data_IF_864890776040
#
_entry.id   IF_864890776040
#
_cell.length_a   1.000
_cell.length_b   1.000
_cell.length_c   1.000
_cell.angle_alpha   90.00
_cell.angle_beta   90.00
_cell.angle_gamma   90.00
#
_symmetry.space_group_name_H-M   'P 1'
#
loop_
_entity.id
_entity.type
_entity.pdbx_description
1 polymer ?
#
# COMPACT_ATOMS: atom_id res chain seq x y z
N UNK A 1 -10.14 8.88 -18.49
CA UNK A 1 -9.84 10.27 -17.37
C UNK A 1 -9.39 10.88 -18.11
N UNK A 2 -9.24 12.25 -17.99
CA UNK A 2 -8.27 13.40 -18.35
C UNK A 2 -7.07 13.36 -17.87
N UNK A 3 -6.17 13.33 -17.98
CA UNK A 3 -4.47 13.34 -17.63
C UNK A 3 -4.22 14.46 -16.34
N UNK A 4 -5.36 15.46 -16.14
CA UNK A 4 -5.08 16.62 -15.26
C UNK A 4 -5.85 16.03 -14.06
N UNK A 5 -6.32 15.23 -13.85
CA UNK A 5 -6.59 14.61 -12.50
C UNK A 5 -5.91 13.27 -12.36
N UNK A 6 -4.89 13.30 -12.93
CA UNK A 6 -3.92 11.99 -12.36
C UNK A 6 -3.05 12.61 -11.73
N UNK A 7 -1.69 11.80 -11.02
CA UNK A 7 0.09 12.37 -10.55
C UNK A 7 0.78 11.34 -11.82
N UNK A 8 1.92 11.98 -11.67
CA UNK A 8 2.84 11.19 -12.45
C UNK A 8 3.76 9.79 -12.01
N UNK A 9 2.65 9.45 -11.25
CA UNK A 9 2.84 7.50 -10.97
C UNK A 9 2.09 6.94 -11.54
N UNK A 10 2.63 5.64 -12.03
CA UNK A 10 1.80 4.28 -11.90
C UNK A 10 1.15 3.79 -11.01
N UNK A 11 -0.22 3.07 -10.37
CA UNK A 11 -0.90 2.61 -9.71
C UNK A 11 0.49 1.38 -9.04
N UNK A 12 1.59 1.01 -9.64
CA UNK A 12 2.41 -0.22 -9.68
C UNK A 12 3.75 0.43 -8.20
N UNK A 13 3.67 1.64 -9.25
CA UNK A 13 4.61 2.91 -8.50
C UNK A 13 4.27 3.29 -6.78
N UNK A 14 2.80 3.40 -7.28
CA UNK A 14 1.86 4.00 -5.95
C UNK A 14 1.71 2.65 -4.80
N UNK A 15 1.88 1.58 -5.44
CA UNK A 15 1.53 0.45 -4.10
C UNK A 15 3.17 0.10 -4.08
N UNK A 16 4.42 0.39 -4.52
CA UNK A 16 5.73 0.39 -4.15
C UNK A 16 5.89 1.33 -2.73
N UNK A 17 5.05 2.38 -2.36
CA UNK A 17 5.24 3.21 -1.37
C UNK A 17 4.62 2.58 0.11
N UNK A 18 4.44 1.24 0.22
CA UNK A 18 4.19 0.71 0.70
C UNK A 18 5.36 0.01 2.30
N UNK A 19 6.38 -0.02 0.99
CA UNK A 19 8.12 0.02 1.24
C UNK A 19 8.29 1.71 2.17
N UNK A 20 8.01 2.74 2.28
CA UNK A 20 8.95 4.05 2.60
C UNK A 20 9.12 3.80 3.84
N UNK A 21 8.52 3.26 4.71
CA UNK A 21 9.02 2.77 5.90
C UNK A 21 9.41 1.40 6.63
N UNK A 22 10.55 0.66 5.95
CA UNK A 22 10.67 -0.31 5.97
C UNK A 22 11.55 -0.72 7.41
N UNK A 23 12.23 0.51 7.66
CA UNK A 23 12.64 0.21 8.92
C UNK A 23 11.72 0.06 10.18
N UNK A 24 10.67 -0.38 9.92
CA UNK A 24 9.66 -0.94 11.24
C UNK A 24 9.93 -2.66 10.99
N UNK A 25 10.09 -3.33 9.41
CA UNK A 25 10.92 -4.58 8.87
C UNK A 25 11.71 -5.13 10.01
N UNK A 26 12.76 -4.24 9.99
CA UNK A 26 14.04 -4.51 10.10
C UNK A 26 14.30 -4.43 11.75
N UNK A 27 13.54 -3.40 12.59
CA UNK A 27 12.92 -3.62 13.99
C UNK A 27 12.34 -4.88 14.57
N UNK A 28 11.04 -4.89 13.27
CA UNK A 28 11.12 -6.13 13.88
C UNK A 28 12.06 -7.63 13.97
N UNK A 29 12.59 -7.51 12.92
CA UNK A 29 14.09 -8.60 12.71
C UNK A 29 14.94 -8.27 13.82
N UNK A 30 15.05 -7.52 14.52
CA UNK A 30 16.24 -6.95 15.30
C UNK A 30 15.42 -7.90 17.10
N UNK A 31 14.00 -7.59 17.50
CA UNK A 31 13.29 -7.82 18.57
C UNK A 31 13.38 -9.51 18.62
N UNK A 32 13.07 -10.24 19.96
CA UNK A 32 13.77 -11.55 20.08
C UNK A 32 11.99 -11.76 20.59
N UNK A 33 10.82 -10.57 20.97
CA UNK A 33 9.61 -10.87 21.43
C UNK A 33 8.61 -10.77 20.68
N UNK A 34 7.80 -11.94 20.27
CA UNK A 34 6.82 -11.83 19.79
C UNK A 34 5.94 -10.64 19.68
N UNK A 35 5.58 -10.30 20.89
CA UNK A 35 4.55 -9.05 21.11
C UNK A 35 5.40 -7.84 20.45
N UNK A 36 6.44 -7.44 20.74
CA UNK A 36 6.72 -6.75 20.40
C UNK A 36 7.60 -6.44 18.57
N UNK A 37 7.56 -7.86 18.23
CA UNK A 37 7.37 -7.81 16.72
C UNK A 37 6.43 -7.81 16.02
N UNK A 38 4.85 -8.10 16.67
CA UNK A 38 3.57 -7.43 16.44
C UNK A 38 3.52 -5.78 16.80
N UNK A 39 3.80 -5.40 17.51
CA UNK A 39 3.84 -3.50 17.62
C UNK A 39 4.38 -3.35 16.16
N UNK A 40 6.09 -3.74 15.53
CA UNK A 40 6.30 -3.27 14.27
C UNK A 40 5.94 -3.80 13.36
N UNK A 41 4.64 -4.65 12.99
CA UNK A 41 4.44 -5.28 12.29
C UNK A 41 3.21 -4.46 11.96
N UNK A 42 2.38 -4.35 13.40
CA UNK A 42 1.01 -3.10 12.86
C UNK A 42 1.22 -1.93 12.43
N UNK A 43 2.28 -1.18 13.35
CA UNK A 43 3.20 -0.01 12.76
C UNK A 43 3.40 0.11 11.15
N UNK A 44 3.77 -1.10 10.70
CA UNK A 44 4.31 -1.49 9.19
C UNK A 44 2.94 -0.90 8.51
N UNK A 45 2.03 -2.42 8.94
CA UNK A 45 0.79 -2.01 8.03
C UNK A 45 0.13 -0.92 8.14
N UNK A 46 0.12 -0.04 9.44
CA UNK A 46 -0.28 1.55 9.23
C UNK A 46 0.45 2.39 8.43
N UNK A 47 1.62 2.36 8.36
CA UNK A 47 2.60 2.88 7.86
C UNK A 47 2.27 3.39 6.43
N UNK A 48 2.64 1.84 5.85
CA UNK A 48 2.07 1.51 4.66
C UNK A 48 0.88 2.12 4.17
N UNK A 49 0.15 2.69 4.60
CA UNK A 49 -1.06 3.48 3.72
C UNK A 49 -1.10 4.79 4.17
N UNK A 50 0.03 5.49 4.51
CA UNK A 50 0.08 6.36 5.47
C UNK A 50 0.26 7.45 4.06
N UNK A 51 0.89 7.42 3.26
CA UNK A 51 1.36 8.61 1.87
C UNK A 51 -0.15 8.39 1.90
N UNK A 52 -0.98 7.92 1.08
CA UNK A 52 -2.14 8.06 0.80
C UNK A 52 -2.79 9.75 1.33
N UNK A 53 -2.35 10.32 2.19
CA UNK A 53 -3.14 11.72 3.13
C UNK A 53 -2.47 12.64 2.01
N UNK A 54 -3.49 13.50 1.78
CA UNK A 54 -3.54 14.73 0.85
C UNK A 54 -3.49 14.56 -0.71
N UNK A 55 -3.10 12.89 -1.44
CA UNK A 55 -3.08 12.28 -2.33
C UNK A 55 -4.44 12.06 -3.57
N UNK A 56 -4.55 13.00 -3.39
CA UNK A 56 -6.41 13.28 -4.40
C UNK A 56 -5.77 12.94 -5.88
N UNK A 57 -4.85 12.76 -6.00
CA UNK A 57 -4.44 12.64 -7.94
C UNK A 57 -4.76 11.14 -7.59
N UNK A 58 -5.33 10.84 -9.16
CA UNK A 58 -5.50 8.97 -9.03
C UNK A 58 -3.94 9.27 -10.06
N UNK A 59 -2.91 7.20 -9.39
CA UNK A 59 -2.21 6.89 -10.34
C UNK A 59 -2.75 6.55 -11.63
N UNK A 60 -1.76 6.36 -12.86
CA UNK A 60 -2.24 5.73 -13.76
C UNK A 60 -2.25 4.39 -13.66
N UNK A 61 -3.71 3.77 -14.06
CA UNK A 61 -4.25 2.79 -14.40
C UNK A 61 -3.51 1.39 -14.79
N UNK A 62 -2.24 0.95 -14.51
CA UNK A 62 -1.26 0.11 -15.47
C UNK A 62 -1.69 -0.76 -16.85
N UNK A 63 -1.11 -1.01 -17.79
CA UNK A 63 -1.25 -1.67 -18.75
C UNK A 63 -1.55 -3.14 -18.38
N UNK A 64 -1.91 -4.19 -19.05
CA UNK A 64 -1.74 -5.51 -18.62
C UNK A 64 -0.32 -6.16 -19.18
N UNK A 65 0.29 -6.15 -18.47
CA UNK A 65 1.97 -6.95 -18.84
C UNK A 65 2.81 -5.65 -18.14
N UNK A 66 2.39 -4.46 -17.44
CA UNK A 66 3.19 -3.07 -17.12
C UNK A 66 4.08 -3.69 -15.69
N UNK A 67 5.36 -3.91 -15.94
CA UNK A 67 6.03 -4.09 -14.61
C UNK A 67 6.67 -2.66 -14.11
N UNK A 68 6.64 -3.05 -13.01
CA UNK A 68 7.84 -1.86 -11.98
C UNK A 68 9.02 -2.24 -11.13
N UNK A 69 9.93 -1.92 -10.81
CA UNK A 69 10.90 -2.53 -9.88
C UNK A 69 11.67 -1.13 -9.37
N UNK A 70 11.83 -1.46 -7.70
CA UNK A 70 12.86 -0.71 -6.98
C UNK A 70 13.39 -1.24 -6.59
N UNK A 71 14.86 -0.78 -6.45
CA UNK A 71 16.22 -1.33 -5.71
C UNK A 71 16.64 -0.06 -4.54
N UNK A 72 16.31 -0.31 -3.56
CA UNK A 72 17.07 0.94 -2.31
C UNK A 72 17.73 0.36 -1.72
N UNK A 73 18.99 0.37 -1.89
CA UNK A 73 20.34 0.43 -1.49
C UNK A 73 20.67 0.55 0.39
N UNK A 74 19.84 1.79 -0.02
CA UNK A 74 20.34 2.48 1.55
C UNK A 74 18.74 1.54 2.36
N UNK A 75 17.65 1.68 2.22
CA UNK A 75 16.53 0.88 2.98
C UNK A 75 16.65 -0.70 2.59
N UNK A 76 17.79 -1.50 2.41
CA UNK A 76 17.85 -2.55 2.07
C UNK A 76 17.16 -4.16 1.62
N UNK A 77 16.52 -3.21 0.76
CA UNK A 77 15.24 -4.23 -0.23
C UNK A 77 15.11 -4.05 -1.71
N UNK A 78 14.45 -5.01 -2.20
CA UNK A 78 14.60 -4.62 -3.84
C UNK A 78 12.33 -5.19 -3.60
N UNK A 79 12.05 -4.75 -4.63
CA UNK A 79 10.60 -4.83 -5.37
C UNK A 79 10.50 -5.00 -6.31
N UNK A 80 9.47 -5.85 -6.79
CA UNK A 80 8.92 -6.48 -8.06
C UNK A 80 7.74 -5.97 -8.37
N UNK A 81 7.08 -5.47 -9.11
CA UNK A 81 5.37 -5.42 -9.61
C UNK A 81 5.30 -6.14 -10.74
N UNK A 82 4.03 -6.56 -10.89
CA UNK A 82 3.19 -6.78 -12.35
C UNK A 82 1.99 -6.77 -12.23
N UNK A 83 0.84 -6.02 -13.19
CA UNK A 83 -0.10 -5.64 -13.68
C UNK A 83 -0.68 -7.14 -14.19
N UNK A 84 -0.83 -8.01 -13.40
CA UNK A 84 -0.90 -9.40 -13.53
C UNK A 84 -2.94 -9.51 -14.59
N UNK A 85 -3.67 -8.77 -14.35
CA UNK A 85 -5.07 -8.77 -15.10
C UNK A 85 -5.42 -7.65 -14.88
N UNK A 86 -6.71 -7.08 -15.62
CA UNK A 86 -6.86 -5.42 -16.53
C UNK A 86 -8.65 -6.02 -16.07
N UNK A 87 -9.35 -7.03 -16.18
CA UNK A 87 -10.76 -7.41 -15.67
C UNK A 87 -10.71 -8.45 -14.83
N UNK A 88 -11.05 -8.24 -13.74
CA UNK A 88 -10.44 -7.29 -12.65
C UNK A 88 -9.82 -6.56 -13.23
N UNK A 89 -9.00 -5.66 -12.41
CA UNK A 89 -7.38 -4.79 -12.32
C UNK A 89 -6.75 -5.70 -11.30
N UNK A 90 -5.72 -5.98 -11.36
CA UNK A 90 -4.85 -6.82 -10.41
C UNK A 90 -3.93 -6.57 -10.59
N UNK A 91 -2.85 -6.11 -9.07
CA UNK A 91 -1.40 -5.62 -9.44
C UNK A 91 -0.66 -6.84 -8.53
N UNK A 92 -0.05 -7.39 -9.05
CA UNK A 92 0.66 -8.21 -7.66
C UNK A 92 2.16 -7.91 -7.94
N UNK A 93 2.19 -7.79 -6.41
CA UNK A 93 3.65 -7.40 -5.96
C UNK A 93 5.00 -8.34 -5.09
N UNK A 94 6.08 -8.14 -5.05
CA UNK A 94 7.29 -8.75 -4.33
C UNK A 94 8.20 -8.44 -4.22
N UNK A 95 8.73 -8.14 -2.51
CA UNK A 95 9.62 -7.40 -2.02
C UNK A 95 10.42 -8.41 -1.09
N UNK A 96 12.13 -8.23 -1.16
CA UNK A 96 12.89 -8.96 -0.48
C UNK A 96 14.14 -8.16 0.43
N UNK A 97 14.28 -8.50 1.33
CA UNK A 97 15.30 -7.89 2.11
C UNK A 97 16.50 -8.47 1.51
N UNK A 98 17.38 -7.52 1.49
CA UNK A 98 19.17 -8.39 1.28
C UNK A 98 20.24 -9.39 1.89
N UNK A 99 19.39 -8.93 3.32
CA UNK A 99 20.03 -9.82 3.94
C UNK A 99 18.80 -11.10 3.83
N UNK A 100 18.10 -11.69 3.33
CA UNK A 100 17.21 -12.22 3.70
C UNK A 100 16.46 -12.41 4.63
N UNK A 101 16.12 -11.76 5.34
CA UNK A 101 15.61 -11.11 6.69
C UNK A 101 13.93 -10.86 6.42
N UNK A 102 13.72 -10.59 5.03
CA UNK A 102 12.07 -10.74 5.23
C UNK A 102 12.09 -10.89 3.85
N UNK A 103 10.25 -11.27 3.74
CA UNK A 103 9.72 -11.02 2.26
C UNK A 103 8.63 -10.44 2.41
N UNK A 104 8.49 -9.45 1.84
CA UNK A 104 6.75 -8.67 1.93
C UNK A 104 6.19 -8.97 0.31
N UNK A 105 4.95 -9.62 0.01
CA UNK A 105 4.24 -10.04 -0.91
C UNK A 105 2.97 -9.49 -0.88
N UNK A 106 1.99 -9.78 -1.73
CA UNK A 106 0.89 -9.65 -2.13
C UNK A 106 -0.24 -9.01 -3.52
N UNK A 107 -1.15 -9.26 -3.56
CA UNK A 107 -1.81 -8.63 -4.45
C UNK A 107 -3.09 -7.41 -4.49
N UNK A 108 -3.66 -6.70 -5.30
CA UNK A 108 -4.29 -5.36 -4.96
C UNK A 108 -4.95 -5.14 -5.98
N UNK A 109 -6.22 -6.00 -5.77
CA UNK A 109 -7.97 -5.17 -6.89
C UNK A 109 -8.39 -4.04 -5.82
N UNK A 110 -8.29 -3.03 -6.44
CA UNK A 110 -9.16 -1.50 -6.31
C UNK A 110 -10.37 -1.80 -6.61
N UNK A 111 -11.49 -2.50 -5.77
CA UNK A 111 -12.48 -2.79 -6.25
C UNK A 111 -13.56 -1.19 -5.77
N UNK A 112 -13.96 -0.27 -6.67
CA UNK A 112 -14.29 0.69 -6.97
C UNK A 112 -16.12 0.65 -6.60
N UNK A 113 -16.51 1.54 -5.48
CA UNK A 113 -18.02 1.90 -5.24
C UNK A 113 -18.35 3.18 -5.25
N UNK A 114 -19.03 3.87 -6.05
CA UNK A 114 -19.73 4.93 -6.41
C UNK A 114 -20.80 5.16 -5.18
N UNK A 115 -20.49 6.29 -4.15
CA UNK A 115 -21.77 6.51 -3.50
C UNK A 115 -22.25 7.99 -3.64
N UNK A 116 -22.36 8.34 -4.99
CA UNK A 116 -22.94 9.54 -5.28
C UNK A 116 -21.82 10.45 -4.77
N UNK A 117 -21.75 11.06 -3.83
CA UNK A 117 -20.61 12.13 -3.51
C UNK A 117 -19.32 12.07 -3.23
N UNK A 118 -19.46 10.44 -3.32
CA UNK A 118 -17.56 9.28 -2.55
C UNK A 118 -17.20 8.69 -3.54
N UNK A 119 -16.51 8.51 -3.49
CA UNK A 119 -15.75 6.98 -4.09
C UNK A 119 -15.26 6.12 -2.62
N UNK A 120 -15.48 4.84 -2.77
CA UNK A 120 -14.42 4.37 -2.16
C UNK A 120 -13.73 2.97 -2.88
N UNK A 121 -12.37 2.77 -2.92
CA UNK A 121 -11.85 2.05 -3.43
C UNK A 121 -11.15 1.08 -1.70
N UNK A 122 -12.20 0.03 -2.31
CA UNK A 122 -11.83 -1.63 -1.28
C UNK A 122 -10.61 -2.31 -1.84
N UNK A 123 -9.84 -1.89 -1.05
CA UNK A 123 -8.37 -2.68 -1.72
C UNK A 123 -8.16 -4.22 -1.59
N UNK A 124 -9.21 -4.96 -2.19
CA UNK A 124 -8.72 -6.77 -2.07
C UNK A 124 -7.78 -7.01 -2.46
N UNK A 125 -7.27 -8.20 -1.52
CA UNK A 125 -5.87 -8.94 -1.33
C UNK A 125 -5.62 -9.17 -0.32
N UNK A 126 -4.81 -10.05 -0.17
CA UNK A 126 -3.84 -10.49 1.16
C UNK A 126 -2.75 -9.67 1.01
N UNK A 127 -2.16 -9.33 2.13
CA UNK A 127 -0.69 -8.95 2.53
C UNK A 127 -0.07 -9.61 3.44
N UNK A 128 1.05 -10.29 2.69
CA UNK A 128 1.74 -11.04 3.66
C UNK A 128 3.11 -10.45 4.10
N UNK A 129 3.62 -10.53 5.22
CA UNK A 129 5.01 -10.56 5.65
C UNK A 129 5.45 -11.67 6.28
N UNK A 130 6.77 -11.70 5.64
CA UNK A 130 7.45 -13.07 6.31
C UNK A 130 8.91 -12.88 7.03
N UNK A 131 9.19 -12.64 8.49
CA UNK A 131 10.18 -12.84 9.16
C UNK A 131 11.17 -13.91 8.83
N UNK A 132 11.54 -15.23 8.09
CA UNK A 132 12.45 -16.08 8.04
C UNK A 132 13.05 -16.82 9.30
N UNK A 133 13.98 -15.54 10.09
CA UNK A 133 14.53 -15.30 10.99
C UNK A 133 13.62 -16.21 12.37
N UNK A 134 12.48 -15.76 12.39
CA UNK A 134 11.89 -16.27 13.20
C UNK A 134 10.62 -17.32 12.80
N UNK A 135 10.72 -17.64 11.35
CA UNK A 135 9.71 -18.91 11.04
C UNK A 135 8.27 -18.37 10.99
N UNK A 136 7.90 -16.61 10.96
CA UNK A 136 7.12 -16.42 11.57
C UNK A 136 6.48 -15.91 10.07
N UNK A 137 5.25 -16.12 9.87
CA UNK A 137 4.57 -14.91 8.54
C UNK A 137 3.39 -14.02 9.34
N UNK A 138 3.25 -13.24 9.02
CA UNK A 138 1.95 -12.33 8.97
C UNK A 138 0.96 -12.24 7.90
N UNK A 139 -0.44 -11.97 8.06
CA UNK A 139 -1.31 -11.76 7.28
C UNK A 139 -2.05 -11.05 7.42
N UNK A 140 -2.65 -10.03 6.42
CA UNK A 140 -3.49 -8.86 6.82
C UNK A 140 -4.27 -8.06 5.32
N UNK A 141 -5.63 -7.97 5.41
CA UNK A 141 -5.52 -6.83 4.25
C UNK A 141 -6.15 -5.35 4.29
N UNK A 142 -5.59 -4.59 3.66
CA UNK A 142 -5.81 -2.83 4.23
C UNK A 142 -6.98 -2.37 4.28
N UNK A 143 -7.19 -1.48 4.75
CA UNK A 143 -8.77 -0.40 4.81
C UNK A 143 -8.93 -0.09 3.55
N UNK A 144 -10.40 0.12 3.96
CA UNK A 144 -10.58 0.60 2.81
C UNK A 144 -10.58 2.21 2.71
N UNK A 145 -10.25 2.74 1.48
CA UNK A 145 -10.03 4.45 0.69
C UNK A 145 -11.42 5.09 0.34
N UNK A 146 -11.62 6.21 1.17
CA UNK A 146 -12.00 6.77 0.46
C UNK A 146 -12.07 8.44 0.35
N UNK A 147 -12.88 8.61 -1.20
CA UNK A 147 -12.33 9.81 -2.09
C UNK A 147 -13.86 10.35 -1.92
N UNK A 148 -13.72 11.44 -0.90
CA UNK A 148 -14.58 12.49 -0.86
C UNK A 148 -15.24 13.90 -1.71
N UNK A 149 -16.42 14.10 -1.99
CA UNK A 149 -16.55 15.53 -2.78
C UNK A 149 -15.99 15.07 -4.26
N UNK A 150 -16.37 14.21 -4.56
CA UNK A 150 -15.78 13.95 -6.38
C UNK A 150 -16.39 14.52 -6.92
N UNK A 151 -17.80 14.96 -6.75
CA UNK A 151 -18.57 16.50 -7.57
C UNK A 151 -18.56 17.32 -7.11
N UNK A 152 -18.18 17.89 -6.06
CA UNK A 152 -18.24 19.51 -5.94
C UNK A 152 -17.76 19.86 -4.38
N UNK A 153 -16.85 20.65 -4.42
CA UNK A 153 -15.78 20.96 -2.88
C UNK A 153 -14.71 20.36 -3.25
N UNK A 154 -13.93 20.40 -2.24
CA UNK A 154 -12.43 20.01 -2.57
C UNK A 154 -12.20 18.36 -1.82
N UNK A 155 -11.57 17.80 -2.66
CA UNK A 155 -11.34 16.42 -2.32
C UNK A 155 -10.68 16.42 -1.19
N UNK A 156 -10.61 15.31 -0.45
CA UNK A 156 -10.21 14.63 0.23
C UNK A 156 -10.25 13.14 0.56
N UNK A 157 -9.08 12.40 1.21
CA UNK A 157 -9.08 11.23 1.80
C UNK A 157 -9.11 10.62 2.74
N UNK A 158 -10.27 9.92 3.02
CA UNK A 158 -10.44 8.94 4.14
C UNK A 158 -9.83 7.59 4.22
N UNK A 159 -9.52 7.02 4.92
CA UNK A 159 -9.14 5.64 5.55
C UNK A 159 -10.11 4.98 7.02
N UNK A 160 -10.63 3.60 6.07
CA UNK A 160 -11.54 3.47 7.53
C UNK A 160 -11.78 1.78 7.45
N UNK A 161 -12.48 1.04 8.50
CA UNK A 161 -12.57 -0.51 8.20
C UNK A 161 -12.02 -1.12 9.42
N UNK A 162 -11.90 -2.34 9.72
CA UNK A 162 -11.21 -3.43 10.76
C UNK A 162 -9.81 -3.72 9.45
N UNK A 163 -8.84 -3.50 9.96
CA UNK A 163 -7.61 -4.82 10.03
C UNK A 163 -6.95 -5.53 11.11
N UNK A 164 -6.99 -6.79 10.12
CA UNK A 164 -6.17 -7.67 11.50
C UNK A 164 -4.88 -8.05 10.69
N UNK A 165 -4.00 -7.91 11.41
CA UNK A 165 -2.70 -8.47 11.44
C UNK A 165 -2.98 -9.80 12.26
N UNK A 166 -2.24 -11.15 11.46
CA UNK A 166 -2.27 -12.05 11.97
C UNK A 166 -0.72 -12.91 12.54
N UNK A 167 -0.36 -13.20 13.03
CA UNK A 167 0.68 -13.96 13.22
C UNK A 167 0.60 -15.29 13.31
N UNK A 168 0.76 -16.09 11.92
CA UNK A 168 0.22 -17.54 11.61
C UNK A 168 1.27 -18.62 12.98
N UNK A 169 2.18 -18.08 13.28
CA UNK A 169 3.07 -18.86 14.24
C UNK A 169 2.70 -18.98 15.22
N UNK A 170 2.60 -17.71 15.78
CA UNK A 170 2.27 -17.75 17.55
C UNK A 170 1.01 -17.30 17.80
N UNK A 171 -0.05 -17.46 16.89
CA UNK A 171 -1.48 -16.89 16.91
C UNK A 171 -1.62 -15.35 17.49
N UNK A 172 -0.54 -14.90 17.62
CA UNK A 172 -0.94 -13.49 18.21
C UNK A 172 -1.35 -12.56 17.27
N UNK A 173 -2.72 -11.63 17.55
CA UNK A 173 -3.31 -11.10 16.48
C UNK A 173 -3.42 -9.41 16.75
N UNK A 174 -2.98 -8.91 16.06
CA UNK A 174 -3.33 -7.14 16.08
C UNK A 174 -4.59 -7.07 15.31
N UNK A 175 -5.80 -6.45 15.99
CA UNK A 175 -6.75 -5.77 15.51
C UNK A 175 -7.09 -4.26 15.67
N UNK A 176 -7.42 -4.09 14.73
CA UNK A 176 -7.69 -2.03 14.61
C UNK A 176 -8.16 -1.85 13.97
N UNK A 177 -9.34 -1.05 14.46
CA UNK A 177 -10.02 -0.06 13.48
C UNK A 177 -9.61 1.26 13.36
N UNK A 178 -9.56 1.40 11.89
CA UNK A 178 -9.72 2.69 11.49
C UNK A 178 -10.85 3.12 11.27
N UNK A 179 -10.96 4.57 11.90
CA UNK A 179 -12.31 4.94 12.69
C UNK A 179 -12.91 5.65 11.50
N UNK A 180 -14.12 5.89 10.76
CA UNK A 180 -14.78 6.64 10.25
C UNK A 180 -14.86 7.73 11.10
N UNK A 181 -14.89 8.81 10.11
CA UNK A 181 -14.90 10.36 10.21
C UNK A 181 -16.05 10.52 11.48
N UNK A 182 -17.44 10.21 10.93
CA UNK A 182 -18.47 10.25 11.98
C UNK A 182 -19.14 11.53 11.65
N UNK A 183 -20.42 11.63 12.25
CA UNK A 183 -21.52 13.12 11.69
C UNK A 183 -20.55 14.38 12.69
N UNK A 184 -19.32 14.12 13.41
CA UNK A 184 -19.36 15.19 14.17
C UNK A 184 -17.31 15.49 13.74
N UNK A 185 -16.99 14.56 12.43
CA UNK A 185 -15.79 14.52 12.53
C UNK A 185 -14.90 13.97 13.56
N UNK A 186 -14.81 13.55 15.01
CA UNK A 186 -14.48 13.93 16.09
C UNK A 186 -13.44 12.32 15.98
N UNK A 187 -13.38 11.67 14.99
CA UNK A 187 -13.14 10.10 14.27
C UNK A 187 -12.24 10.47 13.59
N UNK A 188 -11.59 11.73 12.86
CA UNK A 188 -11.36 11.40 11.93
C UNK A 188 -9.70 10.98 11.78
N UNK A 189 -9.60 10.08 11.07
CA UNK A 189 -8.01 9.11 10.89
C UNK A 189 -7.79 8.49 11.82
N UNK A 190 -8.21 8.20 13.34
CA UNK A 190 -8.11 7.61 14.62
C UNK A 190 -7.87 6.55 13.73
N UNK A 191 -6.80 5.43 14.50
CA UNK A 191 -6.59 3.98 14.20
C UNK A 191 -6.70 3.71 15.85
N UNK A 192 -7.44 2.98 16.31
CA UNK A 192 -7.57 2.01 17.67
C UNK A 192 -7.87 0.57 17.66
N UNK A 193 -6.83 0.06 18.59
CA UNK A 193 -7.11 -1.59 18.32
C UNK A 193 -6.32 -1.77 19.43
N UNK A 194 -5.93 -3.06 19.39
CA UNK A 194 -5.23 -4.22 20.47
C UNK A 194 -4.69 -5.40 19.67
N UNK A 195 -3.35 -5.33 20.48
CA UNK A 195 -2.71 -6.94 20.70
C UNK A 195 -3.10 -8.27 21.49
N UNK A 196 -3.63 -8.97 20.67
CA UNK A 196 -4.08 -10.17 21.26
C UNK A 196 -3.02 -11.45 21.29
N UNK A 197 -3.34 -11.80 22.36
CA UNK A 197 -2.53 -13.38 22.86
C UNK A 197 -3.39 -14.36 22.09
N UNK A 198 -3.38 -15.48 21.63
CA UNK A 198 -3.95 -16.89 20.98
C UNK A 198 -4.98 -16.91 21.63
N UNK A 199 -5.56 -16.50 23.04
CA UNK A 199 -6.81 -16.91 23.80
C UNK A 199 -7.13 -15.50 23.85
N UNK A 200 -7.18 -14.78 22.84
CA UNK A 200 -7.81 -13.33 23.02
C UNK A 200 -7.47 -12.28 24.28
N UNK A 201 -6.44 -12.27 25.09
CA UNK A 201 -6.12 -11.59 26.06
C UNK A 201 -5.43 -10.35 25.41
N UNK A 202 -6.05 -9.34 25.90
CA UNK A 202 -5.41 -8.48 25.87
C UNK A 202 -4.01 -7.71 26.18
N UNK A 203 -2.95 -7.86 25.33
CA UNK A 203 -1.61 -7.82 25.25
C UNK A 203 -1.45 -6.05 25.67
N UNK A 204 -1.75 -5.37 24.46
CA UNK A 204 -1.70 -4.10 24.55
C UNK A 204 -1.94 -3.04 23.40
N UNK A 205 -2.57 -1.95 24.35
CA UNK A 205 -3.03 -1.24 23.16
C UNK A 205 -2.60 -0.37 22.15
N UNK A 206 -3.38 0.04 21.31
CA UNK A 206 -2.46 0.48 19.74
C UNK A 206 -3.39 1.65 19.42
N UNK A 207 -2.84 2.88 19.41
CA UNK A 207 -3.80 4.08 18.85
C UNK A 207 -3.42 5.39 18.58
N UNK A 208 -3.70 6.03 17.62
CA UNK A 208 -2.68 7.18 16.52
C UNK A 208 -3.91 7.46 15.89
N UNK A 209 -3.26 8.29 14.62
CA UNK A 209 -3.85 8.65 13.02
C UNK A 209 -2.60 7.93 12.36
N UNK A 210 -3.55 7.96 11.37
CA UNK A 210 -3.00 6.92 10.19
C UNK A 210 -2.39 8.06 9.24
N UNK A 211 -2.56 9.51 9.39
CA UNK A 211 -1.83 10.74 9.23
C UNK A 211 -1.05 10.94 10.09
N UNK A 212 -0.68 11.01 10.97
CA UNK A 212 0.68 11.38 11.86
C UNK A 212 1.47 10.77 12.71
N UNK A 213 0.72 9.94 13.75
CA UNK A 213 1.51 8.81 14.55
C UNK A 213 0.78 7.80 14.85
N UNK A 214 1.21 6.16 15.44
CA UNK A 214 0.91 5.31 16.29
C UNK A 214 1.66 5.44 17.88
N UNK A 215 1.07 5.06 18.84
CA UNK A 215 1.92 4.78 19.88
C UNK A 215 1.28 3.68 20.52
N UNK A 216 2.06 3.22 21.29
CA UNK A 216 1.36 1.38 22.40
C UNK A 216 1.52 1.60 23.68
N UNK A 217 0.38 0.91 24.50
CA UNK A 217 0.04 1.64 25.96
C UNK A 217 -0.30 0.27 26.91
N UNK A 218 -0.45 0.17 27.91
CA UNK A 218 -1.02 -0.65 28.75
C UNK A 218 -2.51 -0.72 28.08
N UNK A 219 -3.36 -2.00 28.28
CA UNK A 219 -4.67 -1.95 28.01
C UNK A 219 -5.66 -1.09 29.21
N UNK A 220 -5.19 -1.42 30.04
CA UNK A 220 -6.19 -0.92 31.45
C UNK A 220 -5.48 0.27 31.33
N UNK A 221 -4.75 1.11 31.40
CA UNK A 221 -4.13 2.29 30.92
C UNK A 221 -5.11 2.98 29.76
N UNK A 222 -5.35 2.21 28.69
CA UNK A 222 -5.95 3.16 27.60
C UNK A 222 -7.53 2.34 27.95
N UNK A 223 -7.87 2.31 28.35
CA UNK A 223 -9.23 1.93 28.87
C UNK A 223 -10.05 2.60 30.14
N UNK A 224 -8.88 3.19 30.51
CA UNK A 224 -9.14 4.08 31.86
C UNK A 224 -9.12 5.78 30.88
N UNK A 225 -8.04 6.05 30.00
CA UNK A 225 -8.76 7.19 29.20
C UNK A 225 -9.93 7.54 28.77
N UNK A 226 -10.24 6.07 27.82
CA UNK A 226 -11.16 6.60 27.00
C UNK A 226 -12.28 6.47 27.80
N UNK A 227 -12.82 5.88 29.22
CA UNK A 227 -13.63 5.85 29.87
C UNK A 227 -13.72 8.17 30.05
N UNK A 228 -12.51 8.19 30.98
CA UNK A 228 -12.49 9.96 30.87
C UNK A 228 -13.00 10.67 29.76
N UNK A 229 -12.79 10.25 28.62
CA UNK A 229 -12.36 11.33 27.61
C UNK A 229 -14.39 11.25 27.05
N UNK A 230 -14.89 9.99 26.96
CA UNK A 230 -16.50 9.87 27.19
C UNK A 230 -16.72 10.86 28.08
N UNK A 231 -17.19 10.43 29.23
CA UNK A 231 -17.46 11.60 30.17
C UNK A 231 -17.25 13.33 30.11
N UNK A 232 -15.77 13.49 29.55
CA UNK A 232 -15.64 14.65 29.44
C UNK A 232 -15.81 15.86 28.20
N UNK A 233 -16.25 14.80 27.26
CA UNK A 233 -17.06 14.86 25.94
C UNK A 233 -18.44 15.36 25.73
N UNK A 234 -19.09 15.19 27.43
CA UNK A 234 -20.16 16.26 27.66
C UNK A 234 -19.80 18.28 28.39
N UNK A 235 -18.75 18.11 28.25
CA UNK A 235 -17.96 19.32 29.25
C UNK A 235 -16.78 19.22 28.05
N UNK A 236 -17.44 20.52 27.51
CA UNK A 236 -16.61 21.08 26.40
C UNK A 236 -14.82 21.87 26.76
N UNK A 237 -13.98 21.12 26.84
CA UNK A 237 -12.43 20.62 27.12
C UNK A 237 -11.53 20.01 26.00
N UNK A 238 -10.60 20.62 25.94
CA UNK A 238 -9.64 20.54 25.18
C UNK A 238 -9.21 18.88 24.90
N UNK A 239 -8.50 18.85 23.41
CA UNK A 239 -8.24 17.44 23.50
C UNK A 239 -7.17 16.34 24.17
N UNK A 240 -7.36 15.59 24.76
CA UNK A 240 -6.85 14.67 25.43
C UNK A 240 -5.23 14.26 25.14
N UNK A 241 -4.40 14.96 25.66
CA UNK A 241 -3.00 14.12 25.52
C UNK A 241 -2.54 12.69 25.70
N UNK A 242 -1.52 12.48 24.77
CA UNK A 242 -1.31 10.79 25.05
C UNK A 242 -0.91 10.34 26.25
N UNK A 243 -1.67 9.39 26.69
CA UNK A 243 -1.42 8.88 28.17
C UNK A 243 -0.09 8.66 28.59
N UNK A 244 0.49 9.40 29.89
CA UNK A 244 2.17 9.73 29.94
C UNK A 244 2.66 8.57 30.10
N UNK A 245 2.54 7.43 30.01
CA UNK A 245 2.71 6.18 29.54
C UNK A 245 2.73 5.30 28.02
N UNK A 246 2.71 5.96 27.76
CA UNK A 246 2.45 5.80 26.15
C UNK A 246 4.02 5.61 25.30
N UNK A 247 3.74 4.47 24.87
CA UNK A 247 5.70 4.00 23.81
C UNK A 247 5.17 4.21 22.46
N UNK A 248 5.68 5.47 21.84
CA UNK A 248 5.67 5.84 20.56
C UNK A 248 6.33 5.04 19.15
N UNK A 249 5.62 4.30 18.50
CA UNK A 249 6.10 2.95 17.36
C UNK A 249 6.43 3.73 16.13
N UNK A 250 5.49 4.68 15.28
CA UNK A 250 5.83 5.44 14.16
C UNK A 250 5.25 6.79 14.17
N UNK A 251 5.24 7.68 13.52
CA UNK A 251 5.50 8.95 13.03
C UNK A 251 5.76 8.97 10.81
N UNK A 252 4.51 9.68 10.76
CA UNK A 252 4.46 10.28 9.04
C UNK A 252 5.40 10.87 8.87
N UNK A 253 5.95 11.04 7.92
CA UNK A 253 6.97 11.98 6.97
C UNK A 253 6.21 13.19 6.49
N UNK A 254 6.78 14.63 6.25
CA UNK A 254 6.28 15.41 5.59
C UNK A 254 6.36 15.39 4.26
N UNK A 255 5.19 15.16 3.91
CA UNK A 255 4.85 15.38 2.18
C UNK A 255 4.97 17.16 1.40
N UNK A 256 5.16 17.04 0.48
CA UNK A 256 5.71 18.26 -0.25
C UNK A 256 4.16 18.68 -1.40
N UNK A 257 3.84 19.87 -0.70
CA UNK A 257 1.63 19.68 -1.30
C UNK A 257 1.99 20.31 -2.96
N UNK A 258 3.59 20.94 -3.04
CA UNK A 258 3.90 21.70 -4.23
C UNK A 258 3.30 20.61 -5.74
N UNK A 259 4.47 19.51 -5.36
CA UNK A 259 4.26 18.03 -6.08
C UNK A 259 3.54 17.08 -5.74
N UNK A 260 2.41 17.05 -6.02
CA UNK A 260 1.06 16.42 -6.22
C UNK A 260 0.83 15.99 -4.39
N UNK A 261 1.53 16.48 -3.51
CA UNK A 261 1.56 15.76 -2.06
C UNK A 261 2.38 14.65 -2.34
N UNK A 262 3.86 14.56 -2.90
CA UNK A 262 4.61 13.45 -3.05
C UNK A 262 5.30 13.34 -1.23
N UNK A 263 5.77 12.18 -0.95
CA UNK A 263 6.88 12.27 -0.15
C UNK A 263 7.90 12.38 -0.68
N UNK A 264 9.10 12.69 0.09
CA UNK A 264 10.15 12.54 -0.69
C UNK A 264 10.39 10.34 -1.51
N UNK A 265 10.10 9.66 -0.91
CA UNK A 265 10.44 8.36 -1.40
C UNK A 265 9.42 8.22 -2.89
N UNK A 266 7.91 8.60 -2.57
CA UNK A 266 7.33 8.85 -4.01
C UNK A 266 8.39 9.69 -4.54
N UNK A 267 9.07 10.76 -4.68
CA UNK A 267 8.93 11.52 -6.00
C UNK A 267 10.48 11.07 -6.37
N UNK A 268 11.11 9.87 -5.45
CA UNK A 268 12.48 8.85 -6.06
C UNK A 268 11.44 7.77 -7.10
N UNK A 269 10.50 7.50 -7.27
CA UNK A 269 10.26 6.11 -7.53
C UNK A 269 9.87 6.07 -9.38
N UNK A 270 9.74 7.50 -10.26
CA UNK A 270 10.14 7.75 -11.12
C UNK A 270 11.04 8.06 -12.19
N UNK A 271 11.94 8.43 -10.86
CA UNK A 271 13.65 9.00 -11.65
C UNK A 271 14.25 7.43 -12.49
N UNK A 272 14.38 7.88 -13.56
CA UNK A 272 15.08 6.76 -14.88
C UNK A 272 16.47 7.83 -14.72
N UNK A 273 17.43 6.54 -14.29
CA UNK A 273 18.78 6.65 -14.25
C UNK A 273 19.03 6.62 -15.58
N UNK A 274 20.59 6.91 -15.95
CA UNK A 274 20.92 6.34 -17.57
C UNK A 274 21.14 5.14 -16.95
N UNK A 275 22.16 4.26 -15.61
CA UNK A 275 22.99 3.67 -15.73
C UNK A 275 21.45 2.22 -15.84
N UNK A 276 20.30 2.45 -15.39
CA UNK A 276 19.01 2.14 -15.47
C UNK A 276 18.64 1.50 -17.24
N UNK A 277 19.08 2.45 -18.40
CA UNK A 277 19.12 2.10 -19.69
C UNK A 277 19.53 0.52 -19.91
N UNK A 278 18.68 -0.16 -20.67
CA UNK A 278 19.16 -1.66 -21.13
C UNK A 278 19.26 -3.06 -19.96
N UNK A 279 19.23 -2.33 -18.56
CA UNK A 279 19.21 -3.20 -17.59
C UNK A 279 17.36 -3.28 -17.21
N UNK A 280 16.66 -2.58 -17.02
CA UNK A 280 14.99 -2.77 -17.02
C UNK A 280 14.77 -3.16 -17.82
N UNK A 281 13.58 -3.86 -17.92
CA UNK A 281 12.74 -4.49 -18.74
C UNK A 281 11.89 -3.26 -19.52
N UNK A 282 11.84 -3.45 -21.02
CA UNK A 282 10.76 -2.55 -21.88
C UNK A 282 9.38 -2.63 -21.32
N UNK A 283 9.12 -3.33 -20.41
CA UNK A 283 7.85 -3.06 -19.30
C UNK A 283 7.65 -2.45 -18.48
N UNK A 284 9.09 -1.95 -17.68
CA UNK A 284 8.87 -1.35 -16.61
C UNK A 284 7.80 0.36 -16.64
N UNK A 285 7.51 0.64 -15.75
CA UNK A 285 6.73 2.02 -15.30
C UNK A 285 7.06 3.42 -15.93
N UNK A 286 9.03 3.22 -15.77
CA UNK A 286 9.71 4.70 -15.81
C UNK A 286 9.56 5.20 -17.50
N UNK A 287 9.57 4.14 -18.29
CA UNK A 287 9.97 4.08 -19.91
C UNK A 287 7.82 4.07 -20.20
N UNK A 288 7.60 4.45 -19.35
CA UNK A 288 5.82 5.14 -19.69
C UNK A 288 5.51 6.22 -20.63
N UNK A 289 5.41 6.53 -21.66
CA UNK A 289 5.49 7.72 -22.60
C UNK A 289 4.30 8.97 -21.92
N UNK A 290 2.95 8.39 -21.35
CA UNK A 290 2.14 9.57 -20.69
C UNK A 290 2.74 9.49 -19.48
N UNK A 291 3.01 8.87 -18.35
CA UNK A 291 3.45 9.42 -17.63
C UNK A 291 4.90 10.65 -17.44
N UNK A 292 5.63 9.94 -18.09
CA UNK A 292 6.85 10.88 -18.54
C UNK A 292 6.81 11.94 -18.79
N UNK A 293 5.55 12.26 -20.09
CA UNK A 293 5.34 13.73 -19.93
C UNK A 293 4.38 14.29 -19.48
N UNK A 294 4.03 14.23 -18.59
CA UNK A 294 3.21 14.48 -17.56
C UNK A 294 3.98 14.89 -16.08
N UNK A 295 5.02 14.40 -15.90
CA UNK A 295 5.76 14.49 -14.89
C UNK A 295 6.79 15.50 -15.67
N UNK A 296 6.81 16.00 -16.76
CA UNK A 296 7.86 17.24 -17.46
C UNK A 296 6.96 18.68 -17.42
N UNK A 297 5.78 18.16 -17.20
CA UNK A 297 4.11 18.95 -17.57
C UNK A 297 3.83 19.40 -18.63
N UNK A 298 3.95 18.39 -19.46
CA UNK A 298 3.29 18.06 -21.11
C UNK A 298 2.33 17.42 -20.99
N UNK A 299 1.39 18.50 -20.82
CA UNK A 299 -0.33 17.38 -20.44
C UNK A 299 -0.41 17.36 -22.19
N UNK A 300 -0.33 17.84 -22.82
CA UNK A 300 -1.01 17.87 -24.07
C UNK A 300 -0.24 16.23 -24.46
N UNK A 301 0.66 15.99 -24.51
CA UNK A 301 1.77 14.85 -24.78
C UNK A 301 1.15 14.01 -24.19
N UNK A 302 0.92 14.42 -22.72
CA UNK A 302 0.52 12.75 -21.80
C UNK A 302 -0.87 12.33 -22.05
N UNK A 303 -1.72 13.29 -22.97
CA UNK A 303 -2.94 12.95 -23.36
C UNK A 303 -3.01 12.02 -24.64
N UNK A 304 -1.99 12.63 -25.50
CA UNK A 304 -2.19 12.02 -26.66
C UNK A 304 -1.59 10.52 -26.27
N UNK A 305 -0.67 10.19 -26.05
CA UNK A 305 0.33 8.86 -25.14
C UNK A 305 -0.70 8.21 -24.78
N UNK A 306 -1.79 8.65 -23.39
CA UNK A 306 -2.69 7.97 -23.12
C UNK A 306 -3.63 7.39 -23.65
N UNK A 307 -4.07 8.04 -24.83
CA UNK A 307 -5.00 7.48 -25.77
C UNK A 307 -3.93 6.24 -26.41
N UNK A 308 -3.52 6.53 -27.00
CA UNK A 308 -2.32 5.75 -27.80
C UNK A 308 -2.06 4.24 -27.17
N UNK A 309 -1.42 5.04 -25.90
CA UNK A 309 -1.61 3.36 -25.56
C UNK A 309 -2.35 2.22 -24.85
N UNK A 310 -3.54 3.38 -24.49
CA UNK A 310 -4.99 2.31 -24.14
C UNK A 310 -5.34 1.92 -25.39
N UNK A 311 -5.74 2.29 -26.73
CA UNK A 311 -6.09 2.03 -28.09
C UNK A 311 -5.25 1.06 -28.14
N UNK A 312 -3.51 0.59 -28.26
CA UNK A 312 -2.97 -0.16 -28.37
C UNK A 312 -3.06 -1.19 -27.85
N UNK A 313 -3.99 -1.41 -26.04
CA UNK A 313 -4.62 -2.16 -25.60
C UNK A 313 -5.55 -2.94 -25.69
N UNK A 314 -6.56 -1.99 -26.11
CA UNK A 314 -7.54 -2.91 -26.28
C UNK A 314 -7.42 -3.47 -27.56
N UNK A 315 -6.84 -2.97 -28.36
CA UNK A 315 -6.95 -3.38 -29.69
C UNK A 315 -6.06 -5.23 -29.80
N UNK A 316 -4.79 -4.87 -28.82
CA UNK A 316 -4.41 -6.12 -28.57
C UNK A 316 -5.31 -7.16 -28.03
N UNK A 317 -6.15 -6.48 -26.62
CA UNK A 317 -6.82 -7.61 -26.38
C UNK A 317 -8.43 -8.23 -27.37
N UNK A 318 -8.65 -7.29 -27.95
CA UNK A 318 -9.45 -7.47 -29.09
C UNK A 318 -8.84 -8.74 -30.32
N UNK A 319 -7.66 -8.76 -30.46
CA UNK A 319 -6.89 -9.69 -31.25
C UNK A 319 -6.87 -10.92 -30.69
N UNK A 320 -6.32 -10.69 -29.32
CA UNK A 320 -6.28 -11.99 -28.20
C UNK A 320 -8.00 -12.73 -27.96
N UNK A 321 -9.07 -11.95 -27.81
CA UNK A 321 -10.24 -12.78 -27.91
C UNK A 321 -10.87 -13.43 -29.14
N UNK A 322 -9.92 -13.31 -30.43
CA UNK A 322 -10.09 -13.79 -31.89
C UNK A 322 -9.23 -15.04 -31.53
N UNK A 323 -8.44 -15.00 -31.25
CA UNK A 323 -7.36 -16.32 -31.10
C UNK A 323 -7.33 -17.31 -29.87
N UNK A 324 -6.85 -18.38 -29.72
CA UNK A 324 -7.20 -19.52 -28.71
C UNK A 324 -6.21 -19.01 -27.87
N UNK A 325 -5.44 -18.37 -28.00
CA UNK A 325 -3.72 -17.68 -27.19
C UNK A 325 -4.69 -16.80 -25.97
N UNK A 326 -4.84 -17.05 -24.35
CA UNK A 326 -4.85 -16.86 -23.10
C UNK A 326 -3.10 -16.03 -23.01
N UNK A 327 -3.50 -14.52 -22.01
CA UNK A 327 -2.56 -14.07 -21.48
C UNK A 327 -1.84 -14.39 -20.28
N UNK A 328 0.07 -14.63 -20.43
CA UNK A 328 0.14 -15.27 -19.48
C UNK A 328 1.22 -14.27 -19.14
N UNK A 329 1.00 -14.14 -17.58
CA UNK A 329 2.09 -13.11 -16.92
C UNK A 329 3.30 -13.73 -16.62
N UNK A 330 4.46 -12.89 -16.35
CA UNK A 330 5.05 -12.99 -16.63
C UNK A 330 5.89 -13.52 -15.86
N UNK A 331 5.96 -12.63 -14.23
CA UNK A 331 6.50 -12.51 -13.34
C UNK A 331 5.63 -13.47 -12.10
N UNK A 332 4.49 -13.37 -12.06
CA UNK A 332 3.44 -14.09 -11.06
C UNK A 332 2.69 -15.45 -11.73
N UNK A 333 2.43 -16.34 -10.70
CA UNK A 333 1.25 -17.31 -11.02
C UNK A 333 0.42 -17.03 -9.96
N UNK A 334 -1.34 -17.95 -10.30
CA UNK A 334 -1.97 -17.94 -9.56
C UNK A 334 -1.62 -18.66 -8.53
N UNK A 335 -1.70 -18.89 -6.83
CA UNK A 335 -1.90 -19.83 -6.23
C UNK A 335 -2.41 -19.67 -5.02
N UNK A 336 -2.45 -21.19 -4.09
CA UNK A 336 -2.68 -20.48 -2.67
C UNK A 336 -1.86 -19.86 -1.71
N UNK A 337 -1.98 -18.81 -0.99
CA UNK A 337 -1.23 -18.55 -0.11
C UNK A 337 -0.81 -19.29 0.99
N UNK A 338 0.32 -19.46 0.85
CA UNK A 338 1.33 -20.71 2.04
C UNK A 338 0.52 -20.53 3.38
N UNK A 339 0.16 -19.82 3.95
CA UNK A 339 -0.19 -19.25 5.19
C UNK A 339 -1.82 -19.31 5.51
N UNK A 340 -2.58 -19.09 4.53
CA UNK A 340 -3.99 -18.58 5.01
C UNK A 340 -5.02 -19.67 3.68
N UNK A 341 -4.18 -20.08 2.95
CA UNK A 341 -4.70 -21.13 1.57
C UNK A 341 -6.08 -19.76 0.70
N UNK A 342 -6.17 -18.64 1.05
CA UNK A 342 -6.56 -18.33 0.21
C UNK A 342 -6.28 -17.73 -1.43
N UNK A 343 -6.33 -17.58 -2.54
CA UNK A 343 -6.01 -17.14 -3.53
C UNK A 343 -5.31 -15.95 -3.95
N UNK A 344 -3.86 -16.07 -4.46
CA UNK A 344 -2.93 -15.24 -4.36
C UNK A 344 -2.28 -14.80 -5.91
N UNK A 345 -1.41 -14.53 -6.13
CA UNK A 345 -0.29 -14.39 -7.20
C UNK A 345 1.06 -14.20 -6.53
N UNK A 346 1.79 -15.59 -6.91
CA UNK A 346 2.82 -16.08 -6.28
C UNK A 346 4.06 -15.26 -7.36
N UNK A 347 5.08 -15.00 -6.54
CA UNK A 347 6.26 -14.71 -7.32
C UNK A 347 6.86 -15.87 -7.90
N UNK A 348 7.14 -15.95 -9.32
CA UNK A 348 7.88 -16.78 -10.07
C UNK A 348 9.44 -16.68 -9.69
N UNK A 349 10.02 -15.89 -9.15
CA UNK A 349 11.40 -15.61 -9.45
C UNK A 349 12.09 -15.54 -10.72
N UNK A 350 13.05 -15.08 -11.07
CA UNK A 350 14.18 -15.02 -12.41
C UNK A 350 13.79 -13.52 -12.94
N UNK A 351 13.03 -12.55 -11.94
CA UNK A 351 12.88 -11.54 -12.75
C UNK A 351 14.03 -10.50 -12.71
N UNK A 352 14.76 -10.75 -11.51
CA UNK A 352 16.59 -10.13 -10.95
C UNK A 352 17.75 -10.94 -11.94
N UNK A 353 17.31 -11.88 -13.17
CA UNK A 353 18.55 -12.32 -13.56
C UNK A 353 18.49 -11.80 -15.03
N UNK A 354 17.80 -10.76 -15.10
CA UNK A 354 17.70 -10.03 -16.15
C UNK A 354 17.87 -10.30 -17.78
N UNK A 355 17.71 -11.90 -18.18
CA UNK A 355 17.08 -12.88 -19.21
C UNK A 355 15.97 -12.19 -19.39
N UNK A 356 15.60 -10.83 -19.71
CA UNK A 356 14.59 -10.90 -20.93
C UNK A 356 14.39 -10.90 -22.01
N UNK A 357 13.27 -12.39 -22.45
CA UNK A 357 13.22 -12.93 -23.71
C UNK A 357 12.08 -12.40 -23.66
N UNK A 358 11.18 -12.51 -24.49
CA UNK A 358 9.76 -11.93 -25.45
C UNK A 358 9.02 -11.92 -24.28
N UNK A 359 9.25 -10.54 -23.87
CA UNK A 359 8.57 -9.73 -23.07
C UNK A 359 7.30 -9.20 -24.00
N UNK A 360 5.91 -8.81 -23.52
CA UNK A 360 5.27 -8.08 -23.89
C UNK A 360 5.39 -6.18 -24.69
N UNK A 361 5.29 -6.14 -25.59
CA UNK A 361 4.94 -4.82 -26.21
C UNK A 361 3.91 -3.65 -25.67
N UNK A 362 4.11 -2.84 -24.87
CA UNK A 362 2.81 -2.30 -23.93
C UNK A 362 2.74 -0.98 -24.50
N UNK A 363 4.08 -0.14 -24.64
CA UNK A 363 4.37 0.86 -25.03
C UNK A 363 4.26 1.38 -26.46
#
# INVERSE_FOLDING_TARGET
MPVIFNEPLSFLQRLTEYMEHTYLIHQANATTDSVERMKCVAAFAVSAVASQWERTGKPFNPLLGETYELIRDDLGFRWVSEQVSHHPPVSAFHAEGFKEDFVFHGSIYPKLKFWGKSIEAEPKGIITLELPKYNEAYTWTNPTCCVHNIIVGQLWIEQYGNVEVINHKTGERCSMTFKPCGLFGKELHKVEGYILDKSKKKLCAIYGKWTECLYTVDPATFDAHKKSDKKNSDEKKVSAAAPCTSLFIWRLLCSVLQFYAFSTFAMQLNELEKSMEGVIPPTDSRLRPDIRAMENGDIDQASAEKKRLEEKQRTARKNRSKSTDEWKTRWFQQGPNPHNKAQDWLYLKGYWDRSYTQLPDIY
#
